data_IF_179531628964
#
_entry.id   IF_179531628964
#
_cell.length_a   1.000
_cell.length_b   1.000
_cell.length_c   1.000
_cell.angle_alpha   90.00
_cell.angle_beta   90.00
_cell.angle_gamma   90.00
#
_symmetry.space_group_name_H-M   'P 1'
#
loop_
_entity.id
_entity.type
_entity.pdbx_description
1 polymer ?
#
# COMPACT_ATOMS: atom_id res chain seq x y z
N UNK A 1 -14.03 6.72 -14.48
CA UNK A 1 -14.01 6.48 -12.86
C UNK A 1 -12.76 6.86 -12.37
N UNK A 2 -12.33 7.53 -11.15
CA UNK A 2 -11.25 7.88 -10.89
C UNK A 2 -10.83 6.81 -9.91
N UNK A 3 -9.94 5.91 -9.50
CA UNK A 3 -9.61 5.06 -8.79
C UNK A 3 -8.60 5.20 -8.05
N UNK A 4 -8.19 4.96 -6.75
CA UNK A 4 -6.92 5.67 -5.91
C UNK A 4 -6.76 4.33 -5.07
N UNK A 5 -5.39 3.87 -5.54
CA UNK A 5 -4.56 2.67 -4.83
C UNK A 5 -3.55 2.97 -3.91
N UNK A 6 -3.95 2.32 -2.69
CA UNK A 6 -3.30 2.65 -1.48
C UNK A 6 -2.78 2.20 -0.62
N UNK A 7 -1.47 1.90 -0.06
CA UNK A 7 -0.52 0.63 0.54
C UNK A 7 0.36 1.13 1.92
N UNK A 8 0.71 0.30 2.46
CA UNK A 8 1.59 0.77 3.07
C UNK A 8 1.00 1.73 4.28
N UNK A 9 0.14 1.66 4.66
CA UNK A 9 0.06 2.49 6.18
C UNK A 9 0.34 2.42 7.36
N UNK A 10 0.84 1.53 7.76
CA UNK A 10 2.11 0.72 8.64
C UNK A 10 1.56 1.84 9.97
N UNK A 11 0.32 1.79 10.21
CA UNK A 11 -0.21 2.57 11.79
C UNK A 11 -0.01 3.73 12.01
N UNK A 12 -0.01 4.60 10.77
CA UNK A 12 0.32 6.02 10.50
C UNK A 12 -1.23 6.87 10.21
N UNK A 13 -1.89 6.80 11.13
CA UNK A 13 -3.25 7.24 11.36
C UNK A 13 -3.45 8.55 10.65
N UNK A 14 -2.63 9.90 11.38
CA UNK A 14 -2.32 10.91 10.30
C UNK A 14 -2.17 10.65 9.00
N UNK A 15 -1.20 10.51 8.62
CA UNK A 15 -0.66 10.15 7.01
C UNK A 15 -2.02 9.83 6.56
N UNK A 16 -2.52 8.75 6.97
CA UNK A 16 -4.45 8.15 6.24
C UNK A 16 -4.90 9.05 6.27
N UNK A 17 -5.75 9.57 7.52
CA UNK A 17 -6.23 10.75 7.70
C UNK A 17 -6.52 12.01 6.25
N UNK A 18 -5.11 12.50 6.18
CA UNK A 18 -4.72 13.33 5.18
C UNK A 18 -4.89 12.77 3.80
N UNK A 19 -4.54 11.77 3.53
CA UNK A 19 -4.64 10.71 2.22
C UNK A 19 -6.35 11.00 2.14
N UNK A 20 -7.18 10.61 3.16
CA UNK A 20 -8.17 10.54 3.03
C UNK A 20 -9.07 11.82 2.75
N UNK A 21 -8.99 12.73 3.28
CA UNK A 21 -9.17 13.73 2.91
C UNK A 21 -8.56 14.28 1.26
N UNK A 22 -8.31 14.43 0.89
CA UNK A 22 -7.38 14.69 -0.04
C UNK A 22 -8.01 13.37 -1.52
N UNK A 23 -8.20 12.53 -0.76
CA UNK A 23 -8.65 11.69 -2.08
C UNK A 23 -10.67 11.87 -1.91
N UNK A 24 -11.21 12.42 -0.85
CA UNK A 24 -12.32 13.00 -1.02
C UNK A 24 -12.50 14.25 -1.54
N UNK A 25 -11.68 15.02 -1.88
CA UNK A 25 -11.80 16.72 -1.93
C UNK A 25 -11.21 16.56 -4.17
N UNK A 26 -10.17 15.14 -4.73
CA UNK A 26 -10.10 15.35 -5.65
C UNK A 26 -11.48 14.16 -6.34
N UNK A 27 -12.16 14.26 -5.90
CA UNK A 27 -13.23 13.28 -6.33
C UNK A 27 -13.14 11.84 -6.91
N UNK A 28 -12.54 10.87 -5.75
CA UNK A 28 -11.88 9.91 -5.82
C UNK A 28 -13.23 8.96 -5.87
N UNK A 29 -13.90 8.31 -6.87
CA UNK A 29 -14.76 7.00 -6.87
C UNK A 29 -14.71 5.76 -6.32
N UNK A 30 -13.53 5.11 -5.93
CA UNK A 30 -13.15 4.16 -5.55
C UNK A 30 -12.12 4.07 -5.05
N UNK A 31 -11.65 3.10 -3.74
CA UNK A 31 -10.29 2.76 -3.17
C UNK A 31 -9.85 1.39 -2.60
N UNK A 32 -8.77 1.18 -3.47
CA UNK A 32 -8.27 0.16 -3.41
C UNK A 32 -6.83 -0.02 -2.49
N UNK A 33 -6.96 -0.78 -1.88
CA UNK A 33 -6.11 -1.14 -0.83
C UNK A 33 -5.08 -2.52 -1.22
N UNK A 34 -3.49 -2.07 -1.27
CA UNK A 34 -2.61 -3.04 -1.82
C UNK A 34 -1.18 -3.65 -0.77
N UNK A 35 -2.13 -4.22 0.71
CA UNK A 35 -1.38 -4.36 1.88
C UNK A 35 -0.85 -3.60 3.10
N UNK A 36 -0.25 -3.99 3.64
CA UNK A 36 0.15 -3.26 4.98
C UNK A 36 -0.32 -2.64 5.50
N UNK A 37 -1.78 -2.45 6.01
CA UNK A 37 -2.57 -1.50 6.96
C UNK A 37 -2.01 -1.36 8.50
N UNK A 38 -0.85 -2.43 8.69
CA UNK A 38 -0.63 -2.59 10.02
C UNK A 38 0.89 -2.55 10.18
N UNK A 39 1.40 -2.28 11.64
CA UNK A 39 2.87 -2.37 12.29
C UNK A 39 3.33 -1.01 11.64
N UNK A 40 4.57 -0.83 12.07
CA UNK A 40 5.85 -0.04 12.09
C UNK A 40 5.03 1.30 12.87
N UNK A 41 3.86 1.91 13.04
CA UNK A 41 3.60 2.95 13.78
C UNK A 41 2.56 2.67 14.79
N UNK A 42 2.22 3.22 15.57
CA UNK A 42 1.28 3.21 16.80
C UNK A 42 -0.65 3.28 16.55
N UNK A 43 -0.63 3.45 15.15
CA UNK A 43 -2.16 3.45 14.80
C UNK A 43 -2.97 2.30 14.32
N UNK A 44 -1.80 1.05 14.40
CA UNK A 44 -2.52 -0.43 13.68
C UNK A 44 -3.93 -0.98 13.81
N UNK A 45 -4.45 -0.29 14.70
CA UNK A 45 -5.94 -0.07 15.15
C UNK A 45 -6.50 0.66 14.31
N UNK A 46 -6.79 1.71 13.78
CA UNK A 46 -7.11 3.03 13.51
C UNK A 46 -6.96 2.50 11.61
N UNK A 47 -5.67 2.46 11.20
CA UNK A 47 -5.58 1.94 10.06
C UNK A 47 -6.11 0.78 9.64
N UNK A 48 -5.97 -0.35 10.31
CA UNK A 48 -7.13 -1.66 9.80
C UNK A 48 -8.58 -1.30 9.93
N UNK A 49 -9.12 -0.17 10.70
CA UNK A 49 -10.46 -0.18 10.63
C UNK A 49 -10.75 0.94 9.46
N UNK A 50 -10.01 1.41 9.54
CA UNK A 50 -10.68 2.60 7.90
C UNK A 50 -10.19 2.02 6.54
N UNK A 51 -8.94 0.78 6.57
CA UNK A 51 -9.19 -0.07 5.12
C UNK A 51 -10.55 -0.60 4.62
N UNK A 52 -10.89 -0.70 6.29
CA UNK A 52 -12.39 -1.65 6.37
C UNK A 52 -13.73 -0.82 5.91
N UNK A 53 -13.41 -0.19 6.17
CA UNK A 53 -14.56 0.89 5.89
C UNK A 53 -14.75 1.74 4.71
N UNK A 54 -13.63 1.70 3.98
CA UNK A 54 -13.47 2.73 3.26
C UNK A 54 -12.64 2.19 1.69
N UNK A 55 -12.35 1.05 1.83
CA UNK A 55 -11.59 0.41 0.68
C UNK A 55 -12.48 -1.13 -0.11
N UNK A 56 -12.94 -0.71 -1.14
CA UNK A 56 -13.99 -2.23 -1.94
C UNK A 56 -13.14 -2.82 -2.85
N UNK A 57 -11.99 -3.10 -2.85
CA UNK A 57 -10.96 -3.74 -2.95
C UNK A 57 -9.71 -3.89 -2.08
N UNK A 58 -9.36 -5.36 -1.46
CA UNK A 58 -8.21 -5.09 -0.38
C UNK A 58 -7.66 -6.43 -0.62
N UNK A 59 -5.78 -6.48 -0.40
CA UNK A 59 -5.16 -7.46 -0.80
C UNK A 59 -4.20 -7.51 0.38
N UNK A 60 -3.65 -8.37 1.05
CA UNK A 60 -2.92 -8.36 2.34
C UNK A 60 -1.38 -8.80 2.07
N UNK A 61 -0.52 -7.55 2.69
CA UNK A 61 0.44 -7.48 2.75
C UNK A 61 1.73 -8.49 3.57
N UNK A 62 2.60 -8.44 3.38
CA UNK A 62 3.77 -9.14 4.51
C UNK A 62 3.31 -9.17 5.92
N UNK A 63 3.42 -7.38 5.98
CA UNK A 63 3.19 -7.05 8.02
C UNK A 63 1.69 -7.39 7.88
N UNK A 64 0.68 -7.61 7.04
CA UNK A 64 -0.86 -8.11 7.75
C UNK A 64 -0.66 -9.57 7.91
N UNK A 65 -0.32 -10.46 7.18
CA UNK A 65 0.17 -11.87 7.34
C UNK A 65 0.66 -11.88 8.46
N UNK A 66 2.00 -11.62 9.07
CA UNK A 66 2.83 -11.44 9.97
C UNK A 66 2.21 -11.41 11.06
N UNK A 67 1.72 -10.21 11.31
CA UNK A 67 0.72 -9.83 12.03
C UNK A 67 -0.10 -10.53 12.77
N UNK A 68 -1.27 -10.44 11.47
CA UNK A 68 -2.34 -11.19 11.57
C UNK A 68 -2.26 -12.87 11.89
N UNK A 69 -1.39 -13.28 11.52
CA UNK A 69 -1.08 -14.70 11.76
C UNK A 69 -0.17 -15.10 13.33
N UNK A 70 0.22 -13.97 13.61
CA UNK A 70 1.34 -14.59 14.95
C UNK A 70 2.58 -14.55 14.52
N UNK A 71 2.97 -14.58 13.29
CA UNK A 71 4.27 -14.92 13.27
C UNK A 71 5.69 -14.63 13.85
N UNK A 72 5.83 -13.43 14.19
CA UNK A 72 6.47 -13.04 14.78
C UNK A 72 6.22 -12.72 16.52
N UNK A 73 7.29 -13.56 17.33
CA UNK A 73 6.59 -13.03 18.69
C UNK A 73 7.02 -11.98 19.43
N UNK A 74 7.79 -10.79 18.11
CA UNK A 74 8.12 -9.37 18.86
C UNK A 74 7.13 -8.32 18.38
N UNK A 75 5.56 -9.19 17.54
CA UNK A 75 4.86 -7.95 17.43
C UNK A 75 3.69 -8.49 18.20
N UNK A 76 3.53 -8.89 19.40
CA UNK A 76 2.94 -9.00 20.33
C UNK A 76 2.18 -7.71 20.74
N UNK A 77 2.85 -6.74 20.54
CA UNK A 77 2.36 -4.86 20.54
C UNK A 77 0.85 -4.91 19.81
N UNK A 78 0.99 -5.23 18.48
CA UNK A 78 0.26 -4.61 17.47
C UNK A 78 -0.70 -6.13 17.64
N UNK A 79 -0.59 -7.43 18.02
CA UNK A 79 -1.82 -8.25 18.11
C UNK A 79 -2.66 -7.76 19.34
N UNK A 80 -2.05 -6.74 20.38
CA UNK A 80 -2.94 -6.56 21.41
C UNK A 80 -3.91 -5.18 20.99
N UNK A 81 -3.16 -4.46 19.87
CA UNK A 81 -4.27 -3.33 19.88
C UNK A 81 -5.27 -3.44 18.39
N UNK A 82 -4.93 -4.78 17.95
CA UNK A 82 -5.91 -5.19 16.81
C UNK A 82 -6.64 -6.08 17.14
N UNK A 83 -6.97 -7.09 18.17
CA UNK A 83 -7.72 -7.86 18.80
C UNK A 83 -8.17 -8.90 17.71
N UNK A 84 -8.52 -10.16 18.32
CA UNK A 84 -8.63 -11.22 17.23
C UNK A 84 -9.31 -11.28 16.38
N UNK A 85 -10.48 -10.19 15.83
CA UNK A 85 -11.27 -9.89 14.76
C UNK A 85 -10.78 -9.40 13.72
N UNK A 86 -9.66 -8.48 13.97
CA UNK A 86 -9.31 -7.63 12.94
C UNK A 86 -8.21 -8.62 12.66
N UNK A 87 -6.78 -9.10 13.10
CA UNK A 87 -6.22 -10.26 12.84
C UNK A 87 -6.53 -11.40 12.16
N UNK A 88 -8.17 -11.61 12.18
CA UNK A 88 -8.52 -12.90 11.73
C UNK A 88 -9.19 -12.42 10.13
N UNK A 89 -9.17 -10.95 10.15
CA UNK A 89 -9.26 -10.41 8.66
C UNK A 89 -8.06 -9.80 8.08
N UNK A 90 -6.75 -9.48 8.39
CA UNK A 90 -6.02 -9.36 7.56
C UNK A 90 -5.64 -10.75 7.01
N UNK A 91 -5.69 -11.86 8.26
CA UNK A 91 -5.29 -13.36 7.86
C UNK A 91 -5.98 -13.50 6.25
N UNK A 92 -7.06 -13.21 6.11
CA UNK A 92 -8.36 -13.47 5.22
C UNK A 92 -8.08 -13.09 3.78
N UNK A 93 -7.23 -12.17 3.69
CA UNK A 93 -6.86 -10.88 2.84
C UNK A 93 -6.70 -11.80 1.76
N UNK A 94 -6.90 -11.78 0.54
CA UNK A 94 -6.34 -12.84 -1.16
C UNK A 94 -4.65 -12.03 -1.41
N UNK A 95 -4.23 -12.43 -1.65
CA UNK A 95 -2.32 -11.92 -1.44
C UNK A 95 -2.59 -11.34 -3.08
N UNK A 96 -3.23 -11.69 -3.35
CA UNK A 96 -3.23 -10.95 -5.06
C UNK A 96 -4.32 -10.61 -5.88
N UNK A 97 -4.85 -9.49 -6.49
CA UNK A 97 -6.10 -9.64 -7.23
C UNK A 97 -5.78 -9.35 -8.68
N UNK A 98 -7.04 -9.12 -9.84
CA UNK A 98 -7.39 -9.02 -11.16
C UNK A 98 -7.57 -7.54 -11.16
N UNK A 99 -7.56 -6.64 -12.09
CA UNK A 99 -8.80 -5.65 -12.30
C UNK A 99 -8.39 -5.67 -13.95
N UNK A 100 -9.55 -5.09 -14.93
CA UNK A 100 -9.48 -4.46 -15.50
C UNK A 100 -9.95 -2.68 -16.01
N UNK A 101 -9.01 -2.21 -16.52
CA UNK A 101 -9.66 -0.88 -16.90
C UNK A 101 -9.02 -0.32 -18.10
N UNK A 102 -9.95 0.29 -19.00
CA UNK A 102 -10.01 1.13 -20.28
C UNK A 102 -9.14 0.07 -21.28
N UNK A 103 -9.52 -1.42 -21.20
CA UNK A 103 -8.91 -2.54 -21.82
C UNK A 103 -7.78 -3.01 -21.55
N UNK A 104 -7.01 -2.58 -20.52
CA UNK A 104 -5.85 -3.32 -19.72
C UNK A 104 -6.36 -3.72 -18.59
N UNK A 105 -5.88 -5.24 -18.28
CA UNK A 105 -5.71 -5.98 -17.61
C UNK A 105 -4.76 -6.06 -16.05
N UNK A 106 -5.30 -5.55 -15.37
CA UNK A 106 -4.27 -5.63 -14.44
C UNK A 106 -3.77 -6.41 -13.57
N UNK A 107 -3.13 -6.83 -12.80
CA UNK A 107 -2.38 -7.65 -11.94
C UNK A 107 -2.05 -6.98 -10.66
N UNK A 108 -2.66 -7.05 -9.82
CA UNK A 108 -2.23 -6.48 -8.66
C UNK A 108 -2.29 -7.54 -6.99
N UNK A 109 -0.22 -6.98 -6.65
CA UNK A 109 -0.36 -7.40 -5.40
C UNK A 109 0.53 -6.89 -4.50
N UNK A 110 0.78 -7.25 -3.74
CA UNK A 110 1.36 -6.16 -2.46
C UNK A 110 2.76 -6.35 -3.29
N UNK A 111 3.47 -7.29 -3.06
CA UNK A 111 5.20 -7.51 -3.04
C UNK A 111 5.11 -8.61 -2.35
N UNK A 112 5.81 -8.52 -1.36
CA UNK A 112 6.07 -9.78 -0.44
C UNK A 112 4.69 -10.42 0.58
N UNK A 113 4.10 -11.71 0.54
CA UNK A 113 4.95 -13.17 -0.30
C UNK A 113 4.93 -13.22 -1.20
N UNK A 114 4.16 -12.77 -2.18
CA UNK A 114 3.97 -13.25 -3.66
C UNK A 114 5.34 -12.98 -4.66
N UNK A 115 6.23 -12.04 -4.50
CA UNK A 115 7.02 -11.81 -5.25
C UNK A 115 8.56 -11.27 -4.12
N UNK A 116 9.95 -11.44 -4.54
CA UNK A 116 10.62 -10.81 -3.58
C UNK A 116 10.61 -9.22 -4.08
N UNK A 117 11.07 -8.22 -3.11
CA UNK A 117 11.24 -6.71 -3.11
C UNK A 117 11.40 -6.55 -4.24
N UNK A 118 10.46 -5.53 -4.99
CA UNK A 118 10.94 -5.22 -6.67
C UNK A 118 11.10 -3.47 -6.24
N UNK A 119 12.11 -3.30 -7.15
CA UNK A 119 12.52 -1.12 -6.57
C UNK A 119 12.57 -0.80 -8.28
N UNK A 120 11.81 0.35 -8.43
CA UNK A 120 12.43 1.30 -9.80
C UNK A 120 14.02 0.83 -10.76
N UNK A 121 15.01 0.31 -9.93
CA UNK A 121 16.18 0.24 -10.50
C UNK A 121 16.31 -1.26 -11.13
N UNK A 122 15.16 -2.14 -10.88
CA UNK A 122 15.25 -3.84 -11.07
C UNK A 122 15.82 -3.72 -12.26
N UNK A 123 16.00 -5.15 -13.05
CA UNK A 123 16.23 -4.67 -14.54
C UNK A 123 14.74 -5.12 -15.19
N UNK A 124 14.93 -4.83 -16.08
CA UNK A 124 13.81 -5.18 -17.37
C UNK A 124 12.81 -6.63 -17.22
N UNK A 125 13.66 -7.56 -17.09
CA UNK A 125 13.45 -9.43 -17.12
C UNK A 125 12.86 -9.92 -15.88
N UNK A 126 13.65 -8.90 -15.01
CA UNK A 126 12.87 -9.41 -13.57
C UNK A 126 11.93 -8.58 -13.28
N UNK A 127 11.54 -7.28 -13.89
CA UNK A 127 10.14 -6.70 -13.89
C UNK A 127 9.23 -7.15 -14.58
N UNK A 128 9.67 -7.75 -15.80
CA UNK A 128 9.14 -8.35 -17.32
C UNK A 128 8.36 -9.65 -16.47
N UNK A 129 8.99 -10.55 -15.66
CA UNK A 129 8.95 -11.59 -15.16
C UNK A 129 7.22 -11.35 -14.61
N UNK A 130 7.26 -10.75 -13.50
CA UNK A 130 5.60 -10.85 -12.88
C UNK A 130 4.72 -10.39 -13.94
N UNK A 131 4.50 -10.07 -15.20
CA UNK A 131 3.59 -10.21 -16.30
C UNK A 131 2.72 -11.09 -16.78
N UNK A 132 3.64 -12.43 -16.18
CA UNK A 132 2.96 -13.66 -17.10
C UNK A 132 2.63 -15.00 -15.43
N UNK A 133 1.78 -15.07 -15.29
CA UNK A 133 1.06 -16.00 -13.99
C UNK A 133 0.70 -17.32 -15.03
N UNK A 134 0.31 -18.13 -14.07
CA UNK A 134 -0.85 -19.20 -14.40
C UNK A 134 -2.12 -18.89 -15.00
N UNK A 135 -2.93 -17.80 -14.43
CA UNK A 135 -3.63 -16.94 -15.09
C UNK A 135 -4.01 -16.36 -16.63
N UNK A 136 -2.49 -16.44 -16.84
CA UNK A 136 -2.07 -15.73 -18.43
C UNK A 136 -1.36 -14.24 -18.14
N UNK A 137 -1.55 -13.80 -19.28
CA UNK A 137 -0.84 -12.59 -19.39
C UNK A 137 -1.32 -11.44 -19.21
N UNK A 138 -0.88 -10.54 -18.62
CA UNK A 138 -1.49 -9.54 -17.72
C UNK A 138 -0.71 -7.77 -18.86
N UNK A 139 -1.49 -6.71 -19.07
CA UNK A 139 -1.14 -5.49 -19.37
C UNK A 139 -0.41 -4.61 -18.74
N UNK A 140 -0.69 -4.67 -17.23
CA UNK A 140 -0.60 -3.80 -16.38
C UNK A 140 0.18 -4.38 -14.65
N UNK A 141 1.25 -4.26 -14.43
CA UNK A 141 1.25 -4.92 -12.91
C UNK A 141 1.59 -3.76 -11.94
N UNK A 142 0.66 -3.55 -10.90
CA UNK A 142 0.27 -2.84 -10.54
C UNK A 142 0.49 -2.93 -8.48
N UNK A 143 2.03 -2.78 -7.20
CA UNK A 143 2.38 -3.58 -6.78
C UNK A 143 2.72 -2.20 -5.37
N UNK A 144 3.30 -2.83 -4.19
CA UNK A 144 3.72 -1.30 -3.00
C UNK A 144 4.66 -2.39 -2.32
N UNK A 145 5.13 -2.67 -1.30
CA UNK A 145 5.84 -3.09 -0.62
C UNK A 145 7.48 -2.42 -0.23
N UNK A 146 8.00 -1.71 -1.38
CA UNK A 146 9.03 -0.89 -1.60
C UNK A 146 8.85 0.46 -1.13
N UNK A 147 8.16 1.08 -0.55
CA UNK A 147 7.90 2.05 -0.44
C UNK A 147 7.89 3.32 -1.20
N UNK A 148 8.46 3.11 -2.00
CA UNK A 148 9.04 4.28 -3.35
C UNK A 148 8.10 4.20 -4.47
N UNK A 149 7.24 5.44 -4.74
CA UNK A 149 6.15 5.23 -5.95
C UNK A 149 7.64 5.22 -7.28
N UNK A 150 6.66 4.80 -8.40
CA UNK A 150 7.20 5.32 -9.94
C UNK A 150 6.45 4.35 -10.91
N UNK A 151 6.58 4.85 -11.92
CA UNK A 151 5.50 4.39 -12.97
C UNK A 151 6.76 3.94 -13.88
N UNK A 152 6.74 3.00 -14.50
CA UNK A 152 7.46 2.52 -15.84
C UNK A 152 6.33 1.94 -16.86
N UNK A 153 7.12 1.79 -18.43
CA UNK A 153 6.51 1.07 -19.69
C UNK A 153 7.79 0.22 -19.86
N UNK A 154 7.69 -1.09 -19.93
CA UNK A 154 8.06 -2.22 -20.18
C UNK A 154 7.76 -2.88 -21.57
N UNK A 155 8.31 -3.78 -22.63
CA UNK A 155 7.97 -4.67 -23.39
C UNK A 155 6.42 -4.93 -23.65
N UNK A 156 5.95 -5.75 -22.01
CA UNK A 156 5.05 -6.32 -21.53
C UNK A 156 3.70 -5.42 -21.40
N UNK A 157 4.05 -4.07 -20.57
CA UNK A 157 3.15 -3.05 -20.40
C UNK A 157 3.71 -2.40 -20.11
N UNK A 158 2.28 -1.75 -18.38
CA UNK A 158 3.09 -1.04 -17.28
C UNK A 158 3.13 -1.29 -16.04
N UNK A 159 3.92 -0.80 -15.52
CA UNK A 159 4.72 -1.73 -14.05
C UNK A 159 4.83 -0.20 -13.37
N UNK A 160 3.52 -0.55 -11.94
CA UNK A 160 3.74 0.75 -10.78
C UNK A 160 3.52 0.29 -9.70
N UNK A 161 4.76 0.85 -8.96
CA UNK A 161 4.46 1.01 -7.35
C UNK A 161 4.16 1.93 -7.07
N UNK A 162 3.00 2.10 -6.13
CA UNK A 162 2.05 2.92 -5.42
C UNK A 162 2.74 3.64 -4.40
N UNK A 163 4.27 3.42 -4.03
CA UNK A 163 4.53 3.80 -2.83
C UNK A 163 4.02 3.43 -1.92
N UNK A 164 3.83 4.63 -0.37
CA UNK A 164 3.85 4.39 0.87
C UNK A 164 2.80 5.66 1.21
N UNK A 165 1.46 5.40 1.99
CA UNK A 165 1.01 6.58 2.33
C UNK A 165 1.52 6.75 3.94
N UNK A 166 2.03 5.48 4.58
CA UNK A 166 2.58 5.75 6.17
C UNK A 166 3.48 5.79 6.10
N UNK A 167 4.57 5.26 5.23
CA UNK A 167 6.19 5.45 5.51
C UNK A 167 7.08 5.65 4.55
N UNK A 168 6.71 6.69 3.62
CA UNK A 168 7.59 6.55 2.24
C UNK A 168 8.78 6.52 2.62
N UNK A 169 10.02 5.81 1.20
CA UNK A 169 11.08 5.84 1.61
C UNK A 169 11.32 6.89 0.09
N UNK A 170 12.69 8.03 0.52
CA UNK A 170 12.88 8.73 -0.31
C UNK A 170 12.66 10.31 -0.44
N UNK A 171 11.34 9.78 -0.20
CA UNK A 171 10.22 11.51 -0.09
C UNK A 171 9.29 11.65 1.41
N UNK A 172 9.42 12.18 2.42
CA UNK A 172 8.66 12.23 3.77
C UNK A 172 7.26 12.38 3.00
N UNK A 173 6.32 12.18 2.08
CA UNK A 173 4.95 12.37 1.81
C UNK A 173 4.16 11.41 2.08
N UNK A 174 2.98 11.11 2.10
CA UNK A 174 1.84 10.16 1.91
C UNK A 174 1.98 9.78 0.16
N UNK A 175 1.90 8.69 0.24
CA UNK A 175 1.60 8.52 -1.71
C UNK A 175 0.28 7.65 -1.76
N UNK A 176 -0.12 7.88 -3.09
CA UNK A 176 -0.92 6.69 -3.60
C UNK A 176 -1.08 6.58 -5.29
N UNK A 177 -1.32 5.59 -6.32
CA UNK A 177 -1.80 5.85 -7.10
C UNK A 177 -2.76 6.03 -7.56
N UNK A 178 -3.35 7.44 -8.60
CA UNK A 178 -4.26 7.45 -9.16
C UNK A 178 -4.53 6.91 -10.44
N UNK A 179 -5.38 6.41 -11.00
CA UNK A 179 -5.80 5.35 -11.85
C UNK A 179 -7.13 6.10 -12.48
N UNK A 180 -7.32 6.73 -13.50
CA UNK A 180 -8.66 6.79 -14.19
C UNK A 180 -8.63 6.32 -15.51
N UNK A 181 -10.01 5.72 -15.70
CA UNK A 181 -10.15 5.29 -16.46
C UNK A 181 -11.99 4.47 -16.76
N UNK A 182 -12.22 3.66 -17.98
CA UNK A 182 -13.03 2.87 -17.27
C UNK A 182 -12.92 1.37 -17.00
N UNK A 183 -13.64 1.68 -15.60
CA UNK A 183 -13.48 0.24 -14.86
C UNK A 183 -14.61 -0.97 -15.33
N UNK A 184 -13.86 -2.06 -14.94
CA UNK A 184 -14.41 -2.90 -15.51
C UNK A 184 -14.75 -3.46 -17.48
N UNK A 185 -14.32 -2.19 -18.00
CA UNK A 185 -14.40 -2.36 -19.52
C UNK A 185 -13.06 -3.38 -20.29
N UNK A 186 -13.31 -3.75 -20.76
CA UNK A 186 -12.25 -4.99 -21.83
C UNK A 186 -12.18 -4.10 -22.99
N UNK A 187 -12.94 -2.76 -23.60
CA UNK A 187 -12.98 -2.09 -24.22
C UNK A 187 -11.52 -1.23 -24.01
N UNK A 188 -10.81 -1.37 -25.50
CA UNK A 188 -9.43 0.26 -25.59
C UNK A 188 -9.90 1.42 -25.24
N UNK A 189 -10.10 2.23 -24.18
CA UNK A 189 -10.13 3.77 -23.78
C UNK A 189 -9.16 4.60 -23.53
N UNK A 190 -9.06 5.88 -22.96
CA UNK A 190 -8.36 6.78 -22.63
C UNK A 190 -8.17 5.86 -20.96
N UNK A 191 -6.56 5.60 -20.53
CA UNK A 191 -6.13 5.45 -19.35
C UNK A 191 -4.98 6.68 -18.93
N UNK A 192 -5.34 7.09 -17.71
CA UNK A 192 -4.36 7.84 -17.21
C UNK A 192 -3.70 7.01 -15.74
N UNK A 193 -2.60 7.40 -15.12
CA UNK A 193 -1.95 7.03 -14.04
C UNK A 193 -0.91 7.75 -13.40
N UNK A 194 -0.83 8.31 -12.36
CA UNK A 194 -0.50 9.07 -11.74
C UNK A 194 0.32 8.99 -9.87
N UNK A 195 0.84 9.57 -10.23
CA UNK A 195 1.61 9.25 -8.44
C UNK A 195 1.15 10.76 -7.42
N UNK A 196 0.08 10.45 -7.11
CA UNK A 196 -0.27 11.28 -6.04
C UNK A 196 0.58 11.63 -4.74
N UNK A 197 1.30 12.44 -4.28
CA UNK A 197 2.14 13.03 -3.51
C UNK A 197 1.66 13.92 -2.54
N UNK A 198 1.14 13.25 -1.01
CA UNK A 198 0.13 14.56 -0.24
C UNK A 198 1.42 14.56 1.30
N UNK A 199 1.23 15.96 1.10
CA UNK A 199 1.80 16.33 2.76
C UNK A 199 0.94 15.89 3.92
N UNK A 200 1.11 15.22 4.98
CA UNK A 200 0.54 15.41 6.29
C UNK A 200 0.94 15.96 7.58
N UNK A 201 0.57 15.98 8.40
CA UNK A 201 0.87 16.15 9.67
C UNK A 201 1.60 15.32 10.08
N UNK A 202 3.03 15.23 9.74
CA UNK A 202 3.92 14.38 10.47
C UNK A 202 4.44 15.12 11.77
N UNK A 203 4.33 16.10 11.95
CA UNK A 203 4.08 16.39 13.55
C UNK A 203 3.26 15.57 14.62
N UNK A 204 1.94 15.18 14.31
CA UNK A 204 0.81 14.20 15.17
C UNK A 204 1.55 13.13 15.02
N UNK A 205 1.82 12.54 13.79
CA UNK A 205 2.57 11.35 13.67
C UNK A 205 3.28 10.79 15.03
N UNK A 206 4.83 12.14 14.68
CA UNK A 206 6.05 11.91 15.79
C UNK A 206 5.05 12.12 16.95
N UNK A 207 4.34 13.06 17.09
CA UNK A 207 3.75 12.78 18.77
C UNK A 207 3.46 11.66 19.33
N UNK A 208 2.68 10.77 18.35
CA UNK A 208 1.22 9.44 18.85
C UNK A 208 2.87 8.71 18.61
N UNK A 209 3.61 8.66 18.45
CA UNK A 209 4.77 7.41 18.17
C UNK A 209 5.51 7.99 19.58
N UNK A 210 6.02 8.99 20.19
CA UNK A 210 6.53 9.33 21.18
C UNK A 210 5.23 9.26 22.53
N UNK A 211 4.41 9.15 22.34
CA UNK A 211 3.36 9.25 23.64
C UNK A 211 3.75 7.60 24.05
N UNK A 212 3.62 6.84 23.29
CA UNK A 212 3.42 5.22 23.43
C UNK A 212 5.15 4.85 23.71
N UNK A 213 5.43 4.44 24.57
CA UNK A 213 7.01 3.70 25.34
C UNK A 213 7.00 2.40 25.08
N UNK A 214 5.98 1.82 25.00
CA UNK A 214 6.16 0.24 24.17
C UNK A 214 5.76 0.26 22.54
N UNK A 215 6.04 1.20 21.95
CA UNK A 215 5.67 1.00 20.54
C UNK A 215 7.10 0.51 19.83
N UNK A 216 7.37 -0.57 19.16
CA UNK A 216 8.29 -1.29 18.91
C UNK A 216 9.14 -0.49 17.66
N UNK A 217 10.72 -0.26 17.76
CA UNK A 217 11.73 0.38 17.23
C UNK A 217 10.85 1.92 16.72
N UNK A 218 10.28 2.40 17.39
CA UNK A 218 10.03 3.74 17.85
C UNK A 218 10.40 4.85 17.17
N UNK A 219 12.07 4.58 17.86
CA UNK A 219 12.78 5.77 16.88
C UNK A 219 12.88 5.61 15.34
N UNK A 220 12.84 3.97 14.66
CA UNK A 220 13.44 4.00 13.62
C UNK A 220 12.34 4.57 12.90
N UNK A 221 10.99 4.45 13.50
CA UNK A 221 9.73 4.58 12.65
C UNK A 221 9.97 6.27 12.92
N UNK A 222 9.68 7.07 13.80
CA UNK A 222 10.13 8.47 13.93
C UNK A 222 11.19 8.80 13.23
N UNK A 223 12.35 8.12 12.59
CA UNK A 223 13.18 8.68 11.49
C UNK A 223 13.12 8.53 9.93
N UNK A 224 12.12 7.58 9.94
CA UNK A 224 11.82 7.16 8.77
C UNK A 224 10.58 8.29 7.76
N UNK A 225 9.57 8.45 9.06
CA UNK A 225 8.69 9.32 8.37
C UNK A 225 8.77 10.66 8.69
N UNK A 226 9.94 10.74 8.58
CA UNK A 226 10.73 12.78 8.76
C UNK A 226 11.54 12.83 7.77
N UNK A 227 11.86 11.91 8.03
CA UNK A 227 13.39 11.69 6.62
C UNK A 227 13.66 11.07 5.48
N UNK A 228 12.69 10.25 5.17
CA UNK A 228 12.07 9.27 4.06
C UNK A 228 13.48 8.15 4.31
N UNK A 229 14.40 8.29 5.23
CA UNK A 229 15.71 7.14 5.12
C UNK A 229 15.05 5.75 5.80
N UNK A 230 15.33 4.80 5.46
CA UNK A 230 15.17 3.73 5.86
C UNK A 230 16.12 3.47 6.59
N UNK A 231 15.38 3.10 8.34
CA UNK A 231 16.18 2.84 9.37
C UNK A 231 16.34 1.34 10.32
N UNK A 232 15.55 0.63 9.79
CA UNK A 232 15.63 -0.88 9.93
C UNK A 232 16.65 -2.13 9.47
#
# INVERSE_FOLDING_TARGET
MKIALVADLHGNYPATLDMARTLERIGVDDIWFLGDAVGKGPGSRETCDWVRANCTLCIGGNWDYGIGGKQFPADDYYWQQLGPERMAWLNSLPSEAEATVSGVRFRLFHGRPVTELLVAQDDKDKLGATFTTERGVFGGVIFADSHRPFIRTLKEGYIVNTGSVGNSIGVPKAHALILEGEKDSAVPAPLMMSILSVPYDTQAAVAAARADDALPFRDAYIREITTGVYSR
#
